data_IF_887802062683
#
_entry.id   IF_887802062683
#
_cell.length_a   1.000
_cell.length_b   1.000
_cell.length_c   1.000
_cell.angle_alpha   90.00
_cell.angle_beta   90.00
_cell.angle_gamma   90.00
#
_symmetry.space_group_name_H-M   'P 1'
#
loop_
_entity.id
_entity.type
_entity.pdbx_description
1 polymer ?
#
# COMPACT_ATOMS: atom_id res chain seq x y z
N UNK A 1 27.72 -80.01 1.80
CA UNK A 1 26.68 -79.03 0.75
C UNK A 1 25.95 -77.80 1.25
N UNK A 2 26.68 -76.68 1.53
CA UNK A 2 26.27 -75.60 2.46
C UNK A 2 25.73 -74.90 1.22
N UNK A 3 24.16 -74.33 1.58
CA UNK A 3 23.45 -73.55 1.17
C UNK A 3 23.39 -72.17 1.87
N UNK A 4 24.08 -71.63 0.92
CA UNK A 4 24.07 -69.88 1.38
C UNK A 4 22.72 -69.38 1.42
N UNK A 5 21.89 -68.47 2.10
CA UNK A 5 21.07 -67.85 1.93
C UNK A 5 21.45 -66.85 2.07
N UNK A 6 21.24 -66.13 0.88
CA UNK A 6 21.75 -64.44 0.86
C UNK A 6 20.69 -63.75 1.21
N UNK A 7 20.52 -63.10 2.19
CA UNK A 7 19.31 -61.95 2.92
C UNK A 7 19.56 -60.56 2.27
N UNK A 8 18.79 -60.50 1.36
CA UNK A 8 18.50 -59.14 0.60
C UNK A 8 17.40 -57.86 1.63
N UNK A 9 18.43 -57.50 2.33
CA UNK A 9 18.20 -56.66 3.37
C UNK A 9 17.38 -55.15 2.35
N UNK A 10 16.38 -55.23 2.13
CA UNK A 10 15.73 -53.79 1.35
C UNK A 10 15.90 -52.88 2.51
N UNK A 11 16.72 -51.79 2.39
CA UNK A 11 16.52 -50.15 2.38
C UNK A 11 15.70 -49.49 2.18
N UNK A 12 14.15 -49.14 2.65
CA UNK A 12 13.47 -48.17 2.32
C UNK A 12 14.02 -47.28 2.89
N UNK A 13 14.73 -45.78 2.62
CA UNK A 13 15.12 -44.49 2.60
C UNK A 13 13.49 -44.03 2.51
N UNK A 14 13.19 -43.48 3.68
CA UNK A 14 11.38 -42.64 3.61
C UNK A 14 12.33 -41.66 3.37
N UNK A 15 12.15 -40.91 2.22
CA UNK A 15 12.47 -39.55 1.99
C UNK A 15 11.40 -38.90 2.86
N UNK A 16 11.52 -38.65 3.78
CA UNK A 16 10.94 -37.24 4.63
C UNK A 16 10.81 -36.13 3.46
N UNK A 17 10.24 -35.61 2.52
CA UNK A 17 10.35 -34.38 1.88
C UNK A 17 10.19 -32.99 3.27
N UNK A 18 10.32 -32.95 3.80
CA UNK A 18 9.83 -31.47 5.24
C UNK A 18 9.85 -30.39 3.93
N UNK A 19 8.52 -30.15 3.45
CA UNK A 19 8.35 -28.81 2.70
C UNK A 19 8.16 -27.84 3.86
N UNK A 20 9.48 -27.08 4.00
CA UNK A 20 9.91 -26.00 4.75
C UNK A 20 8.73 -25.12 4.21
N UNK A 21 7.56 -24.54 3.99
CA UNK A 21 6.61 -23.13 3.68
C UNK A 21 7.75 -22.43 4.33
N UNK A 22 8.52 -21.61 3.92
CA UNK A 22 8.95 -20.23 4.38
C UNK A 22 7.66 -19.35 4.13
N UNK A 23 6.76 -19.35 5.01
CA UNK A 23 6.46 -18.20 5.09
C UNK A 23 6.68 -16.87 5.39
N UNK A 24 7.09 -16.09 3.50
CA UNK A 24 7.36 -14.82 3.88
C UNK A 24 6.68 -14.22 4.75
N UNK A 25 7.26 -13.62 5.82
CA UNK A 25 6.99 -12.73 6.80
C UNK A 25 6.84 -11.39 6.12
N UNK A 26 5.79 -10.70 6.03
CA UNK A 26 5.37 -9.75 5.15
C UNK A 26 6.01 -8.65 5.97
N UNK A 27 7.32 -7.52 5.87
CA UNK A 27 7.95 -7.00 7.13
C UNK A 27 7.09 -5.98 7.03
N UNK A 28 6.92 -5.79 8.45
CA UNK A 28 6.19 -4.69 8.75
C UNK A 28 6.72 -3.44 8.72
N UNK A 29 5.59 -2.58 7.64
CA UNK A 29 6.52 -0.82 7.41
C UNK A 29 6.57 -0.52 8.84
N UNK A 30 7.95 0.57 8.91
CA UNK A 30 8.10 1.42 9.91
C UNK A 30 6.90 2.97 10.20
N UNK A 31 6.56 3.02 11.60
CA UNK A 31 5.85 4.45 11.37
C UNK A 31 6.35 5.57 11.03
N UNK A 32 6.04 6.66 10.93
CA UNK A 32 6.72 7.85 10.10
C UNK A 32 6.49 8.84 11.07
N UNK A 33 7.14 10.01 11.29
CA UNK A 33 6.84 11.01 12.03
C UNK A 33 6.70 12.39 10.87
N UNK A 34 6.66 12.12 9.85
CA UNK A 34 6.46 13.44 8.65
C UNK A 34 5.99 12.73 7.41
N UNK A 35 5.36 13.77 6.74
CA UNK A 35 4.74 12.85 5.60
C UNK A 35 5.89 12.71 4.43
N UNK A 36 5.70 11.48 4.04
CA UNK A 36 6.77 11.07 3.00
C UNK A 36 6.18 10.23 1.70
N UNK A 37 6.81 11.77 0.47
CA UNK A 37 6.11 11.02 -0.85
C UNK A 37 7.17 10.71 -1.49
N UNK A 38 7.16 9.19 -2.09
CA UNK A 38 7.66 8.41 -3.13
C UNK A 38 6.91 8.68 -4.54
N UNK A 39 7.81 9.19 -5.47
CA UNK A 39 7.25 9.15 -7.00
C UNK A 39 7.11 7.81 -7.50
N UNK A 40 6.51 6.64 -7.85
CA UNK A 40 6.47 5.32 -8.40
C UNK A 40 6.52 5.71 -10.37
N UNK A 41 5.62 6.91 -10.63
CA UNK A 41 5.82 6.99 -12.07
C UNK A 41 5.27 8.20 -12.11
N UNK A 42 6.02 8.73 -13.26
CA UNK A 42 5.88 10.34 -13.25
C UNK A 42 5.65 10.29 -15.41
N UNK A 43 4.70 10.44 -16.05
CA UNK A 43 4.55 10.57 -17.36
C UNK A 43 5.59 11.75 -17.97
N UNK A 44 6.27 11.64 -19.04
CA UNK A 44 7.09 12.70 -19.53
C UNK A 44 6.87 13.61 -20.00
N UNK A 45 5.09 13.66 -20.39
CA UNK A 45 4.64 15.17 -20.52
C UNK A 45 3.52 15.29 -19.78
N UNK A 46 4.13 16.31 -18.74
CA UNK A 46 3.33 16.44 -17.77
C UNK A 46 2.75 18.30 -17.74
N UNK A 47 1.56 18.58 -18.55
CA UNK A 47 1.63 19.88 -19.16
C UNK A 47 0.83 20.30 -17.82
N UNK A 48 0.04 19.86 -16.86
CA UNK A 48 -0.58 20.26 -15.78
C UNK A 48 -0.52 19.34 -14.61
N UNK A 49 -0.34 20.40 -13.41
CA UNK A 49 -0.06 19.41 -12.49
C UNK A 49 -1.29 19.91 -11.34
N UNK A 50 -1.58 19.14 -10.33
CA UNK A 50 -2.40 19.44 -9.26
C UNK A 50 -2.28 20.65 -8.43
N UNK A 51 -2.89 21.97 -8.11
CA UNK A 51 -2.86 22.61 -7.39
C UNK A 51 -3.90 22.64 -6.19
N UNK A 52 -3.61 23.55 -5.21
CA UNK A 52 -4.98 24.05 -4.25
C UNK A 52 -6.29 24.46 -5.14
N UNK A 53 -7.18 24.40 -4.76
CA UNK A 53 -8.39 24.50 -5.36
C UNK A 53 -9.06 23.52 -6.71
N UNK A 54 -7.75 23.33 -7.40
CA UNK A 54 -8.11 21.75 -8.24
C UNK A 54 -9.11 20.71 -7.69
N UNK A 55 -10.38 20.67 -8.85
CA UNK A 55 -10.99 19.17 -8.40
C UNK A 55 -10.33 18.17 -9.04
N UNK A 56 -9.54 17.07 -7.97
CA UNK A 56 -9.16 15.93 -8.82
C UNK A 56 -10.01 14.52 -8.33
N UNK A 57 -9.25 13.78 -9.47
CA UNK A 57 -9.97 12.39 -9.48
C UNK A 57 -8.80 11.08 -9.42
N UNK A 58 -8.73 10.51 -8.04
CA UNK A 58 -7.81 9.71 -7.94
C UNK A 58 -8.32 8.24 -7.79
N UNK A 59 -7.28 7.30 -8.35
CA UNK A 59 -7.75 5.79 -7.83
C UNK A 59 -6.62 6.12 -6.66
N UNK A 60 -7.11 4.72 -5.60
CA UNK A 60 -6.26 5.22 -4.27
C UNK A 60 -6.37 3.45 -3.56
N UNK A 61 -5.16 2.44 -2.79
CA UNK A 61 -5.57 1.58 -2.04
C UNK A 61 -4.59 2.23 -0.80
N UNK A 62 -5.48 2.08 0.79
CA UNK A 62 -5.16 2.66 1.46
C UNK A 62 -4.41 1.44 2.43
N UNK A 63 -3.58 1.69 3.23
CA UNK A 63 -3.40 0.16 4.12
C UNK A 63 -2.44 0.71 5.29
N UNK A 64 -2.54 0.13 6.52
CA UNK A 64 -1.93 -0.12 7.53
C UNK A 64 -0.30 -0.70 7.36
N UNK A 65 0.57 -0.21 8.41
CA UNK A 65 2.05 -0.40 8.67
C UNK A 65 2.44 -1.94 8.39
N UNK A 66 1.07 -2.61 8.91
CA UNK A 66 1.65 -3.95 8.40
C UNK A 66 1.03 -4.80 7.36
N UNK A 67 0.38 -4.17 6.35
CA UNK A 67 0.35 -4.69 5.22
C UNK A 67 -1.46 -4.75 4.78
N UNK A 68 -1.91 -4.56 6.02
CA UNK A 68 -3.37 -4.43 5.89
C UNK A 68 -4.00 -3.45 5.15
N UNK A 69 -4.71 -3.84 4.28
CA UNK A 69 -5.72 -2.63 3.65
C UNK A 69 -6.94 -2.42 3.64
N UNK A 70 -7.19 -1.19 4.11
CA UNK A 70 -8.46 -0.34 4.91
C UNK A 70 -8.86 -0.08 3.93
N UNK A 71 -9.13 0.39 2.68
CA UNK A 71 -9.93 1.09 2.03
C UNK A 71 -9.06 0.97 0.56
N UNK A 72 -9.98 0.84 -0.92
CA UNK A 72 -9.36 1.36 -2.42
C UNK A 72 -10.85 1.81 -2.87
N UNK A 73 -10.28 2.57 -3.51
CA UNK A 73 -11.43 3.17 -4.26
C UNK A 73 -11.20 2.23 -5.75
N UNK A 74 -10.95 1.08 -6.45
CA UNK A 74 -9.90 -0.11 -7.48
C UNK A 74 -11.58 -1.06 -6.73
N UNK A 75 -11.66 -1.52 -5.73
CA UNK A 75 -12.62 -2.20 -5.11
C UNK A 75 -13.84 -1.72 -5.56
N UNK A 76 -15.01 -0.32 -5.63
CA UNK A 76 -15.46 0.47 -6.36
C UNK A 76 -15.55 0.11 -7.66
N UNK A 77 -14.14 0.21 -8.23
CA UNK A 77 -14.71 0.69 -9.32
C UNK A 77 -14.60 1.79 -10.10
N UNK A 78 -14.97 2.97 -9.24
CA UNK A 78 -14.75 4.79 -9.04
C UNK A 78 -14.22 5.34 -8.79
N UNK A 79 -13.33 6.44 -9.23
CA UNK A 79 -12.71 7.09 -9.02
C UNK A 79 -12.79 8.24 -7.47
N UNK A 80 -12.10 8.66 -6.90
CA UNK A 80 -12.91 9.70 -5.73
C UNK A 80 -12.18 11.05 -6.26
N UNK A 81 -13.24 11.44 -6.17
CA UNK A 81 -13.27 13.04 -6.30
C UNK A 81 -13.09 13.92 -5.05
N UNK A 82 -12.27 15.14 -5.16
CA UNK A 82 -12.69 15.95 -3.87
C UNK A 82 -11.97 17.40 -4.88
N UNK A 83 -12.07 18.17 -3.72
CA UNK A 83 -11.11 19.52 -3.71
C UNK A 83 -10.12 19.61 -3.33
N UNK A 84 -8.58 19.86 -3.70
CA UNK A 84 -7.34 19.67 -3.00
C UNK A 84 -7.35 20.90 -2.49
N UNK A 85 -6.50 20.82 -1.27
CA UNK A 85 -5.95 22.01 -0.45
C UNK A 85 -7.10 22.67 0.55
N UNK A 86 -8.33 22.08 0.36
CA UNK A 86 -9.79 22.83 1.26
C UNK A 86 -9.89 21.91 2.40
N UNK A 87 -9.24 21.02 3.19
CA UNK A 87 -9.65 20.34 3.94
C UNK A 87 -10.83 19.24 4.19
N UNK A 88 -11.29 18.57 2.71
CA UNK A 88 -12.07 17.98 2.45
C UNK A 88 -11.53 16.42 2.85
N UNK A 89 -10.22 16.32 2.81
CA UNK A 89 -9.43 15.07 2.82
C UNK A 89 -8.34 14.83 4.30
N UNK A 90 -7.67 14.15 4.32
CA UNK A 90 -6.54 13.93 5.29
C UNK A 90 -5.69 15.08 5.24
N UNK A 91 -4.81 15.71 6.31
CA UNK A 91 -3.91 16.27 5.71
C UNK A 91 -2.57 15.89 4.73
N UNK A 92 -2.43 14.56 4.87
CA UNK A 92 -1.47 13.90 4.07
C UNK A 92 -1.91 13.86 2.56
N UNK A 93 -2.93 14.01 2.08
CA UNK A 93 -3.69 14.25 1.20
C UNK A 93 -3.49 15.47 0.29
N UNK A 94 -4.05 16.87 1.06
CA UNK A 94 -4.11 17.89 0.94
C UNK A 94 -2.38 18.48 0.59
N UNK A 95 -1.45 17.72 0.92
CA UNK A 95 0.14 18.39 0.98
C UNK A 95 0.25 16.89 0.08
N UNK A 96 -0.01 15.88 0.32
CA UNK A 96 1.04 14.56 -0.81
C UNK A 96 0.34 14.73 -2.02
N UNK A 97 -0.62 15.59 -2.74
CA UNK A 97 -1.16 15.29 -3.75
C UNK A 97 -0.41 16.45 -4.82
N UNK A 98 -0.03 17.64 -4.01
CA UNK A 98 -0.05 18.74 -4.73
C UNK A 98 0.93 18.57 -5.50
N UNK A 99 1.15 18.93 -6.54
CA UNK A 99 2.41 18.96 -8.10
C UNK A 99 1.73 17.82 -8.75
N UNK A 100 1.05 17.15 -8.31
CA UNK A 100 1.10 15.43 -9.50
C UNK A 100 0.45 15.79 -10.71
N UNK A 101 1.02 15.33 -11.75
CA UNK A 101 0.43 15.45 -12.60
C UNK A 101 -0.52 14.52 -12.91
N UNK A 102 -1.13 14.26 -14.20
CA UNK A 102 -2.33 13.43 -14.84
C UNK A 102 -1.15 11.93 -15.34
N UNK A 103 -1.20 10.61 -14.81
CA UNK A 103 -0.66 9.79 -14.69
C UNK A 103 0.12 9.55 -13.62
N UNK A 104 0.47 10.14 -13.10
CA UNK A 104 1.34 10.23 -11.95
C UNK A 104 1.16 9.03 -11.00
N UNK A 105 1.63 8.56 -10.35
CA UNK A 105 1.74 7.72 -9.30
C UNK A 105 2.34 8.03 -8.09
N UNK A 106 1.93 8.08 -7.05
CA UNK A 106 3.01 8.23 -6.25
C UNK A 106 2.74 7.47 -4.18
N UNK A 107 3.65 6.80 -3.95
CA UNK A 107 3.08 6.30 -2.58
C UNK A 107 3.31 7.51 -1.40
N UNK A 108 2.71 7.48 -0.43
CA UNK A 108 2.70 8.40 0.31
C UNK A 108 2.62 7.48 1.99
N UNK A 109 3.26 8.04 2.88
CA UNK A 109 3.34 7.55 4.17
C UNK A 109 3.08 8.92 4.96
N UNK A 110 1.83 8.66 5.79
CA UNK A 110 1.25 9.40 6.37
C UNK A 110 1.48 9.23 7.81
N UNK A 111 1.66 10.10 8.56
CA UNK A 111 1.88 10.27 10.12
C UNK A 111 0.48 10.53 10.89
N UNK A 112 0.15 9.98 11.96
CA UNK A 112 -0.63 9.90 12.42
C UNK A 112 -1.47 11.58 12.37
N UNK A 113 -0.65 12.38 13.07
CA UNK A 113 -0.50 13.59 13.19
C UNK A 113 -1.70 14.25 11.70
N UNK A 114 -1.24 13.75 10.59
CA UNK A 114 -1.68 14.09 9.27
C UNK A 114 -2.72 13.27 8.64
N UNK A 115 -3.26 12.17 8.96
CA UNK A 115 -4.27 10.55 8.56
C UNK A 115 -5.47 11.41 9.90
N UNK A 116 -5.67 10.23 10.81
CA UNK A 116 -6.84 10.24 11.43
C UNK A 116 -6.84 10.35 13.35
N UNK A 117 -5.62 10.85 13.46
CA UNK A 117 -4.70 11.29 14.70
C UNK A 117 -5.06 10.08 15.86
N UNK A 118 -5.02 10.37 17.20
CA UNK A 118 -5.16 9.62 18.21
C UNK A 118 -6.14 8.53 18.63
N UNK A 119 -7.18 9.20 17.44
CA UNK A 119 -9.16 8.25 17.77
C UNK A 119 -8.91 7.74 16.87
N UNK A 120 -7.71 7.62 15.58
CA UNK A 120 -7.90 7.40 14.28
C UNK A 120 -9.45 7.06 13.39
N UNK A 121 -9.83 5.40 12.62
CA UNK A 121 -11.23 5.58 12.52
C UNK A 121 -11.58 4.49 12.35
N UNK A 122 -12.01 3.67 13.68
CA UNK A 122 -12.61 2.40 14.08
C UNK A 122 -13.97 2.00 12.83
N UNK A 123 -13.27 0.83 12.61
CA UNK A 123 -12.83 -0.31 13.37
C UNK A 123 -11.63 -0.99 12.51
N UNK A 124 -11.23 -0.05 11.52
CA UNK A 124 -10.34 -0.62 10.52
C UNK A 124 -8.92 0.17 11.06
N UNK A 125 -8.65 1.22 10.88
CA UNK A 125 -7.79 2.05 11.63
C UNK A 125 -7.78 3.09 13.03
N UNK A 126 -7.15 2.24 13.75
CA UNK A 126 -6.57 2.30 15.02
C UNK A 126 -5.86 3.86 15.24
N UNK A 127 -5.75 4.04 16.73
CA UNK A 127 -5.42 5.70 17.06
C UNK A 127 -4.07 5.49 16.88
N UNK A 128 -3.40 6.66 16.30
CA UNK A 128 -1.68 6.87 16.30
C UNK A 128 -1.70 6.27 14.53
N UNK A 129 -2.29 5.62 14.30
CA UNK A 129 -1.52 4.92 12.83
C UNK A 129 -0.75 5.52 12.01
N UNK A 130 0.09 5.25 11.53
CA UNK A 130 0.73 5.31 10.12
C UNK A 130 0.03 4.70 8.83
N UNK A 131 -0.25 5.95 7.91
CA UNK A 131 -1.09 5.24 7.16
C UNK A 131 -0.49 5.06 5.35
N UNK A 132 -0.39 4.50 4.20
CA UNK A 132 0.21 4.25 3.60
C UNK A 132 -0.95 4.21 2.17
N UNK A 133 -0.59 5.04 1.75
CA UNK A 133 -1.43 5.22 0.19
C UNK A 133 -0.25 4.83 -0.92
N UNK A 134 -1.17 4.67 -1.71
CA UNK A 134 -0.61 3.94 -3.37
C UNK A 134 -2.00 5.28 -3.65
N UNK A 135 -1.11 6.27 -4.30
CA UNK A 135 -2.60 6.88 -5.33
C UNK A 135 -1.60 7.15 -6.72
N UNK A 136 -2.98 7.44 -7.62
CA UNK A 136 -2.94 7.20 -8.81
C UNK A 136 -3.75 8.52 -9.25
N UNK A 137 -3.53 9.63 -9.79
CA UNK A 137 -3.80 11.02 -9.98
C UNK A 137 -4.38 10.49 -11.55
N UNK A 138 -5.61 10.45 -11.67
CA UNK A 138 -6.54 10.18 -12.97
C UNK A 138 -7.34 11.58 -14.07
N UNK A 139 -7.63 12.35 -13.30
CA UNK A 139 -8.04 13.76 -14.09
C UNK A 139 -7.89 14.87 -12.43
N UNK A 140 -7.62 16.49 -13.45
CA UNK A 140 -7.61 17.58 -13.04
C UNK A 140 -8.38 18.37 -13.66
N UNK A 141 -9.74 18.90 -12.62
CA UNK A 141 -10.70 19.52 -12.77
C UNK A 141 -10.07 21.12 -12.86
N UNK A 142 -9.99 22.28 -13.56
CA UNK A 142 -9.82 23.20 -12.81
C UNK A 142 -10.76 24.20 -12.36
N UNK A 143 -10.92 24.83 -11.27
CA UNK A 143 -11.89 25.98 -10.63
C UNK A 143 -11.93 27.18 -12.05
#
# INVERSE_FOLDING_TARGET
MARSRTTVVLLFVLFACASLALAAKAKKAKDVKELQIGVKFKPENCEKTAKQGDTVHVHYTGKLTDGSKFDSSLDRNQPFTFTLGRGSVIKGWDQGLLGMCVGEKRKLKIPSHMGYGDSGSPPKIPGGATLIFDVELIKIQSE
#
